data_IF_274669981495
#
_entry.id   IF_274669981495
#
_cell.length_a   1.000
_cell.length_b   1.000
_cell.length_c   1.000
_cell.angle_alpha   90.00
_cell.angle_beta   90.00
_cell.angle_gamma   90.00
#
_symmetry.space_group_name_H-M   'P 1'
#
loop_
_entity.id
_entity.type
_entity.pdbx_description
1 polymer ?
#
# COMPACT_ATOMS: atom_id res chain seq x y z
N UNK A 1 -37.89 61.87 7.57
CA UNK A 1 -36.85 61.69 7.31
C UNK A 1 -36.73 60.25 8.05
N UNK A 2 -36.01 59.62 6.95
CA UNK A 2 -34.69 58.50 7.42
C UNK A 2 -35.10 57.35 8.21
N UNK A 3 -34.81 55.93 7.85
CA UNK A 3 -34.45 54.83 6.86
C UNK A 3 -35.07 53.51 6.81
N UNK A 4 -34.66 52.99 5.61
CA UNK A 4 -35.43 51.82 5.60
C UNK A 4 -34.14 51.03 5.74
N UNK A 5 -34.32 49.90 6.85
CA UNK A 5 -33.68 48.67 7.27
C UNK A 5 -33.16 48.21 6.12
N UNK A 6 -32.00 48.22 5.42
CA UNK A 6 -30.94 47.65 4.48
C UNK A 6 -30.69 45.88 5.35
N UNK A 7 -31.84 44.87 5.11
CA UNK A 7 -31.48 43.56 5.30
C UNK A 7 -29.92 43.22 4.40
N UNK A 8 -29.27 42.93 5.29
CA UNK A 8 -27.87 42.32 4.21
C UNK A 8 -28.26 40.75 4.88
N UNK A 9 -29.01 40.74 3.22
CA UNK A 9 -28.77 39.18 3.06
C UNK A 9 -27.10 38.96 2.72
N UNK A 10 -26.72 37.66 3.78
CA UNK A 10 -25.62 37.20 3.68
C UNK A 10 -25.90 36.33 2.67
N UNK A 11 -25.47 36.15 1.24
CA UNK A 11 -25.28 35.26 0.42
C UNK A 11 -24.55 34.82 0.74
N UNK A 12 -25.04 32.99 1.20
CA UNK A 12 -23.97 31.97 1.84
C UNK A 12 -23.08 31.47 0.25
N UNK A 13 -21.68 31.77 0.69
CA UNK A 13 -20.44 31.39 -0.85
C UNK A 13 -20.92 30.02 -1.41
N UNK A 14 -20.89 30.11 -2.34
CA UNK A 14 -21.18 29.10 -3.59
C UNK A 14 -20.08 27.90 -2.71
N UNK A 15 -20.85 26.41 -3.02
CA UNK A 15 -19.17 25.36 -2.83
C UNK A 15 -18.09 25.70 -3.36
N UNK A 16 -18.22 26.35 -5.04
CA UNK A 16 -17.11 26.61 -5.80
C UNK A 16 -16.61 27.45 -5.16
N UNK A 17 -16.94 28.76 -5.09
CA UNK A 17 -16.67 30.03 -4.67
C UNK A 17 -15.30 29.76 -3.10
N UNK A 18 -15.93 28.96 -2.47
CA UNK A 18 -14.86 28.63 -1.34
C UNK A 18 -14.41 27.87 -1.47
N UNK A 19 -13.85 26.95 -2.68
CA UNK A 19 -13.04 25.94 -3.45
C UNK A 19 -11.58 27.05 -3.52
N UNK A 20 -12.46 27.76 -4.58
CA UNK A 20 -11.30 28.86 -5.42
C UNK A 20 -10.75 29.97 -4.26
N UNK A 21 -11.42 30.05 -3.67
CA UNK A 21 -10.97 31.05 -2.40
C UNK A 21 -9.76 30.31 -1.18
N UNK A 22 -9.84 28.97 -1.40
CA UNK A 22 -8.88 27.98 -0.50
C UNK A 22 -7.93 27.89 -1.39
N UNK A 23 -7.69 27.65 -2.76
CA UNK A 23 -6.93 27.74 -3.46
C UNK A 23 -6.38 28.90 -3.56
N UNK A 24 -6.61 30.27 -3.85
CA UNK A 24 -6.10 31.16 -3.95
C UNK A 24 -5.51 31.38 -2.32
N UNK A 25 -5.76 30.99 -1.02
CA UNK A 25 -5.09 31.25 0.21
C UNK A 25 -3.82 30.57 -0.09
N UNK A 26 -3.83 28.94 -0.75
CA UNK A 26 -2.43 28.50 -0.57
C UNK A 26 -1.80 29.03 -1.79
N UNK A 27 -2.13 29.16 -2.67
CA UNK A 27 -1.33 30.13 -3.67
C UNK A 27 -0.33 31.67 -3.25
N UNK A 28 -0.95 31.82 -2.41
CA UNK A 28 -0.70 33.53 -1.81
C UNK A 28 0.54 33.32 -0.11
N UNK A 29 0.30 32.12 0.07
CA UNK A 29 0.80 31.33 1.73
C UNK A 29 2.52 31.50 1.18
N UNK A 30 3.14 32.23 1.47
CA UNK A 30 5.00 32.14 2.26
C UNK A 30 4.54 31.89 3.55
N UNK A 31 5.55 31.38 3.71
CA UNK A 31 6.06 30.95 5.44
C UNK A 31 6.77 31.81 5.92
N UNK A 32 7.26 33.17 5.43
CA UNK A 32 7.61 34.23 5.92
C UNK A 32 6.47 35.53 5.57
N UNK A 33 5.44 35.25 5.70
CA UNK A 33 4.28 36.24 5.38
C UNK A 33 3.20 36.35 6.43
N UNK A 34 2.80 37.46 6.99
CA UNK A 34 1.94 37.92 8.00
C UNK A 34 0.41 37.13 7.30
N UNK A 35 0.15 37.44 6.23
CA UNK A 35 -1.34 36.82 6.06
C UNK A 35 -0.70 36.09 4.34
N UNK A 36 -1.88 35.13 4.18
CA UNK A 36 -2.76 34.57 5.22
C UNK A 36 -2.34 33.73 6.01
N UNK A 37 -3.05 34.00 7.43
CA UNK A 37 -2.62 32.82 8.24
C UNK A 37 -2.53 31.68 8.55
N UNK A 38 -1.89 31.11 9.26
CA UNK A 38 -1.48 29.68 9.21
C UNK A 38 -3.04 28.94 9.36
N UNK A 39 -3.88 29.15 10.44
CA UNK A 39 -5.17 28.83 10.64
C UNK A 39 -6.08 28.94 9.49
N UNK A 40 -6.13 29.66 8.56
CA UNK A 40 -6.54 29.96 7.11
C UNK A 40 -6.18 29.01 6.17
N UNK A 41 -4.81 28.85 6.12
CA UNK A 41 -3.92 27.75 4.90
C UNK A 41 -3.83 26.63 5.64
N UNK A 42 -4.71 26.35 6.65
CA UNK A 42 -4.55 24.73 7.38
C UNK A 42 -6.00 24.48 7.33
N UNK A 43 -7.29 25.61 6.93
CA UNK A 43 -8.81 25.56 6.60
C UNK A 43 -8.90 25.15 5.05
N UNK A 44 -7.91 25.65 4.60
CA UNK A 44 -7.89 25.70 3.16
C UNK A 44 -7.39 24.85 2.50
N UNK A 45 -6.46 24.10 3.44
CA UNK A 45 -5.75 22.77 3.08
C UNK A 45 -6.26 21.57 3.27
N UNK A 46 -7.07 21.59 4.62
CA UNK A 46 -8.03 20.66 4.47
C UNK A 46 -9.56 20.29 3.89
N UNK A 47 -9.65 21.55 3.44
CA UNK A 47 -10.85 21.92 2.53
C UNK A 47 -10.76 20.65 1.16
N UNK A 48 -9.53 21.41 0.44
CA UNK A 48 -9.27 20.91 -0.69
C UNK A 48 -9.11 19.23 -0.88
N UNK A 49 -8.13 19.04 0.32
CA UNK A 49 -7.47 17.20 0.30
C UNK A 49 -8.51 16.40 0.47
N UNK A 50 -10.12 16.97 1.15
CA UNK A 50 -11.09 16.27 1.55
C UNK A 50 -11.96 16.27 -0.25
N UNK A 51 -11.97 17.46 -0.88
CA UNK A 51 -12.80 17.32 -2.22
C UNK A 51 -12.19 17.15 -3.53
N UNK A 52 -10.76 16.91 -3.48
CA UNK A 52 -9.83 16.79 -4.28
C UNK A 52 -10.27 15.05 -4.86
N UNK A 53 -10.53 14.23 -3.90
CA UNK A 53 -10.86 12.60 -4.47
C UNK A 53 -12.40 12.47 -4.83
N UNK A 54 -13.26 13.57 -4.70
CA UNK A 54 -14.34 13.68 -5.64
C UNK A 54 -14.30 14.62 -6.50
N UNK A 55 -13.60 13.89 -7.80
CA UNK A 55 -13.76 14.98 -8.59
C UNK A 55 -14.67 15.78 -9.24
N UNK A 56 -16.06 14.71 -9.46
CA UNK A 56 -17.53 15.11 -9.74
C UNK A 56 -17.93 16.47 -9.24
N UNK A 57 -17.49 16.16 -7.32
CA UNK A 57 -18.14 17.32 -6.78
C UNK A 57 -17.48 18.53 -6.85
N UNK A 58 -16.46 18.49 -7.60
CA UNK A 58 -15.68 20.18 -8.53
C UNK A 58 -15.97 20.78 -9.54
N UNK A 59 -16.28 22.11 -9.58
CA UNK A 59 -16.94 22.59 -10.74
C UNK A 59 -16.01 23.01 -11.50
N UNK A 60 -16.52 22.73 -13.05
CA UNK A 60 -15.20 22.88 -13.96
C UNK A 60 -14.42 24.00 -13.89
N UNK A 61 -15.04 25.09 -13.33
CA UNK A 61 -14.14 26.58 -12.75
C UNK A 61 -13.13 26.01 -11.96
N UNK A 62 -13.46 25.24 -10.84
CA UNK A 62 -12.22 24.95 -9.59
C UNK A 62 -11.21 23.81 -10.70
N UNK A 63 -11.58 23.13 -11.14
CA UNK A 63 -10.82 21.77 -11.77
C UNK A 63 -9.86 22.82 -13.08
N UNK A 64 -10.36 24.06 -13.64
CA UNK A 64 -9.40 24.47 -14.47
C UNK A 64 -8.09 24.93 -13.80
N UNK A 65 -8.82 26.14 -13.02
CA UNK A 65 -7.61 26.40 -11.93
C UNK A 65 -6.54 25.47 -11.04
N UNK A 66 -7.25 24.22 -10.74
CA UNK A 66 -6.61 23.35 -10.30
C UNK A 66 -5.11 22.94 -11.64
N UNK A 67 -6.03 22.63 -12.25
CA UNK A 67 -5.30 22.18 -13.51
C UNK A 67 -3.57 23.02 -13.91
N UNK A 68 -4.27 24.39 -13.87
CA UNK A 68 -3.84 25.94 -14.15
C UNK A 68 -2.41 25.98 -13.27
N UNK A 69 -2.51 25.55 -11.84
CA UNK A 69 -1.45 25.67 -10.62
C UNK A 69 -0.82 24.67 -10.60
N UNK A 70 -1.26 23.69 -10.70
CA UNK A 70 -0.68 22.02 -11.15
C UNK A 70 0.67 22.42 -12.36
N UNK A 71 0.06 22.83 -13.08
CA UNK A 71 1.14 23.39 -14.49
C UNK A 71 2.22 24.23 -14.21
N UNK A 72 1.43 24.96 -13.56
CA UNK A 72 2.75 26.09 -12.66
C UNK A 72 4.01 25.82 -11.47
N UNK A 73 3.46 24.72 -11.15
CA UNK A 73 3.77 24.66 -9.70
C UNK A 73 4.31 22.75 -9.61
N UNK A 74 4.20 22.25 -10.84
CA UNK A 74 4.49 20.84 -11.06
C UNK A 74 6.07 20.16 -10.53
N UNK A 75 7.07 20.50 -10.62
CA UNK A 75 8.02 20.07 -9.79
C UNK A 75 7.82 20.21 -8.27
N UNK A 76 7.03 21.25 -7.66
CA UNK A 76 6.79 21.55 -6.34
C UNK A 76 5.70 20.49 -5.84
N UNK A 77 4.61 20.03 -6.91
CA UNK A 77 3.71 18.87 -6.57
C UNK A 77 4.20 17.29 -7.25
N UNK A 78 5.62 17.28 -6.74
CA UNK A 78 6.47 16.22 -7.17
C UNK A 78 6.86 15.32 -5.94
N UNK A 79 6.17 14.18 -5.34
CA UNK A 79 6.73 13.34 -4.12
C UNK A 79 7.63 13.03 -4.62
N UNK A 80 8.98 12.14 -4.51
CA UNK A 80 10.10 11.26 -4.09
C UNK A 80 10.39 11.05 -2.79
N UNK A 81 10.99 9.37 -2.58
CA UNK A 81 11.32 9.28 -1.60
C UNK A 81 12.85 10.51 -1.50
N UNK A 82 13.59 10.61 -2.09
CA UNK A 82 14.95 11.56 -1.87
C UNK A 82 14.09 13.51 -1.62
N UNK A 83 13.17 13.21 -2.66
CA UNK A 83 12.68 14.72 -2.12
C UNK A 83 10.72 14.94 -1.71
N UNK A 84 10.53 14.33 -0.27
CA UNK A 84 8.68 14.13 0.03
C UNK A 84 8.77 15.49 0.03
N UNK A 85 6.92 15.84 -0.14
CA UNK A 85 6.33 16.93 -0.25
C UNK A 85 5.96 16.87 1.72
N UNK A 86 6.57 18.04 1.84
CA UNK A 86 5.85 18.44 3.63
C UNK A 86 4.67 19.32 3.81
N UNK A 87 4.18 18.94 5.27
CA UNK A 87 3.16 19.83 5.75
C UNK A 87 3.24 21.26 5.66
N UNK A 88 4.77 21.68 5.79
CA UNK A 88 4.90 23.21 5.97
C UNK A 88 4.46 23.39 3.87
N UNK A 89 4.73 22.76 3.11
CA UNK A 89 4.01 23.09 1.65
C UNK A 89 3.00 22.70 1.39
N UNK A 90 1.63 23.43 1.99
CA UNK A 90 0.18 22.40 1.71
C UNK A 90 -0.10 23.21 0.08
N UNK A 91 0.27 23.78 -0.48
CA UNK A 91 -0.14 24.05 -2.12
C UNK A 91 0.27 22.54 -2.96
N UNK A 92 1.74 22.27 -2.54
CA UNK A 92 2.05 21.25 -3.33
C UNK A 92 1.10 19.94 -3.17
N UNK A 93 0.91 19.88 -1.51
CA UNK A 93 0.49 18.38 -0.70
C UNK A 93 -1.36 18.49 -1.72
N UNK A 94 -1.74 19.55 -2.03
CA UNK A 94 -3.54 20.06 -2.53
C UNK A 94 -3.23 19.42 -3.95
N UNK A 95 -2.34 20.56 -4.84
CA UNK A 95 -2.44 19.53 -6.28
C UNK A 95 -1.58 18.26 -6.49
N UNK A 96 -0.69 17.46 -5.38
CA UNK A 96 -0.62 16.03 -5.65
C UNK A 96 -1.36 15.12 -5.89
N UNK A 97 -2.02 15.63 -4.53
CA UNK A 97 -3.67 14.92 -4.24
C UNK A 97 -4.33 15.08 -5.27
N UNK A 98 -4.36 16.24 -6.22
CA UNK A 98 -5.44 16.22 -6.91
C UNK A 98 -5.23 15.76 -8.74
N UNK A 99 -3.72 15.53 -8.49
CA UNK A 99 -3.51 15.16 -9.51
C UNK A 99 -3.51 13.36 -10.13
N UNK A 100 -2.94 12.72 -8.19
CA UNK A 100 -3.17 11.45 -8.13
C UNK A 100 -4.51 10.89 -8.22
N UNK A 101 -5.48 11.91 -7.60
CA UNK A 101 -7.23 11.70 -7.70
C UNK A 101 -7.31 11.53 -9.33
N UNK A 102 -7.09 12.86 -9.80
CA UNK A 102 -7.75 12.85 -11.63
C UNK A 102 -6.86 11.28 -12.31
N UNK A 103 -5.24 10.91 -12.26
CA UNK A 103 -4.82 9.90 -12.81
C UNK A 103 -5.75 8.89 -12.42
N UNK A 104 -5.47 8.28 -10.94
CA UNK A 104 -6.33 7.35 -10.65
C UNK A 104 -7.96 7.14 -11.15
N UNK A 105 -8.38 8.07 -11.79
CA UNK A 105 -9.67 8.39 -12.38
C UNK A 105 -10.07 7.87 -13.48
N UNK A 106 -8.74 8.21 -14.31
CA UNK A 106 -8.67 7.46 -15.45
C UNK A 106 -9.02 6.23 -16.12
N UNK A 107 -9.81 6.32 -17.37
CA UNK A 107 -10.39 5.33 -18.03
C UNK A 107 -9.32 4.04 -18.49
N UNK A 108 -9.22 2.96 -18.21
CA UNK A 108 -7.97 2.25 -18.94
C UNK A 108 -7.27 2.67 -19.84
N UNK A 109 -8.30 2.71 -21.19
CA UNK A 109 -7.24 3.02 -22.33
C UNK A 109 -6.33 4.28 -22.02
N UNK A 110 -6.80 5.42 -21.75
CA UNK A 110 -6.36 6.54 -21.14
C UNK A 110 -5.69 6.43 -20.02
N UNK A 111 -5.25 5.57 -19.55
CA UNK A 111 -3.90 5.96 -17.88
C UNK A 111 -2.45 5.78 -18.81
N UNK A 112 -1.60 6.61 -18.43
CA UNK A 112 -0.13 6.76 -18.88
C UNK A 112 0.64 6.77 -17.70
N UNK A 113 1.95 6.76 -17.44
CA UNK A 113 2.60 6.09 -16.49
C UNK A 113 3.10 7.47 -16.40
N UNK A 114 2.27 7.72 -14.22
CA UNK A 114 2.51 8.81 -13.56
C UNK A 114 4.41 8.91 -13.37
N UNK A 115 4.48 9.92 -13.72
CA UNK A 115 5.86 10.52 -13.19
C UNK A 115 6.78 9.88 -12.52
N UNK A 116 6.45 10.08 -11.27
CA UNK A 116 7.29 9.63 -10.12
C UNK A 116 7.10 8.01 -10.04
N UNK A 117 6.67 6.88 -10.59
CA UNK A 117 6.33 5.79 -10.87
C UNK A 117 7.44 5.22 -10.86
N UNK A 118 8.89 5.38 -11.28
CA UNK A 118 9.86 5.21 -11.33
C UNK A 118 10.48 5.60 -10.08
N UNK A 119 10.32 6.31 -9.74
CA UNK A 119 10.83 6.76 -7.59
C UNK A 119 10.23 5.43 -6.90
N UNK A 120 8.93 5.55 -7.19
CA UNK A 120 7.95 4.19 -6.25
C UNK A 120 6.98 4.27 -7.14
N UNK A 121 6.08 2.68 -7.10
CA UNK A 121 7.21 1.67 -6.65
C UNK A 121 8.65 0.99 -7.20
N UNK A 122 8.77 1.71 -8.11
CA UNK A 122 10.11 1.65 -8.97
C UNK A 122 9.94 1.11 -10.41
N UNK A 123 11.31 1.32 -10.85
CA UNK A 123 11.59 1.58 -12.47
C UNK A 123 11.34 -0.28 -12.95
N UNK A 124 11.51 -0.85 -14.08
CA UNK A 124 11.14 -1.64 -14.51
C UNK A 124 12.54 -1.49 -15.64
N UNK A 125 13.75 -2.46 -15.74
CA UNK A 125 14.82 -2.09 -17.29
C UNK A 125 14.01 -1.81 -18.21
N UNK A 126 14.69 -1.00 -19.44
CA UNK A 126 14.48 -0.73 -20.55
C UNK A 126 14.44 -1.96 -21.49
N UNK A 127 13.19 -2.46 -22.00
CA UNK A 127 13.17 -3.35 -23.13
C UNK A 127 12.77 -4.89 -22.51
N UNK A 128 12.66 -5.00 -21.44
CA UNK A 128 12.27 -6.10 -20.50
C UNK A 128 11.06 -6.49 -21.43
N UNK A 129 10.97 -7.49 -21.70
CA UNK A 129 10.06 -8.65 -22.30
C UNK A 129 8.15 -8.50 -21.53
N UNK A 130 7.58 -8.16 -22.13
CA UNK A 130 6.30 -8.73 -21.63
C UNK A 130 5.88 -10.40 -22.06
N UNK A 131 5.10 -10.91 -21.08
CA UNK A 131 4.75 -12.11 -20.77
C UNK A 131 3.86 -12.91 -20.47
N UNK A 132 2.91 -13.57 -20.76
CA UNK A 132 1.85 -14.36 -20.61
C UNK A 132 2.44 -15.27 -19.15
N UNK A 133 1.67 -15.22 -18.25
CA UNK A 133 1.07 -16.43 -16.97
C UNK A 133 -0.27 -16.98 -17.14
N UNK A 134 -0.20 -18.16 -16.87
CA UNK A 134 -1.26 -19.21 -16.58
C UNK A 134 -1.12 -19.85 -15.40
N UNK A 135 -2.25 -19.64 -14.66
CA UNK A 135 -2.44 -20.34 -13.44
C UNK A 135 -3.93 -20.92 -13.09
N UNK A 136 -3.82 -21.68 -12.21
CA UNK A 136 -5.01 -22.27 -11.57
C UNK A 136 -5.42 -22.27 -9.81
N UNK A 137 -6.21 -20.99 -9.64
CA UNK A 137 -6.19 -20.72 -8.23
C UNK A 137 -7.59 -21.68 -7.76
N UNK A 138 -6.93 -21.82 -6.42
CA UNK A 138 -8.46 -22.44 -5.63
C UNK A 138 -9.05 -21.24 -5.11
N UNK A 139 -10.08 -21.27 -5.05
CA UNK A 139 -11.02 -19.98 -4.61
C UNK A 139 -11.24 -20.18 -3.39
N UNK A 140 -11.05 -21.32 -2.35
CA UNK A 140 -11.35 -21.74 -1.45
C UNK A 140 -10.57 -20.99 -0.74
N UNK A 141 -9.27 -20.42 -1.13
CA UNK A 141 -8.32 -19.36 -0.31
C UNK A 141 -8.74 -18.21 -0.68
N UNK A 142 -9.30 -17.14 0.32
CA UNK A 142 -9.47 -16.19 -0.14
C UNK A 142 -8.43 -14.68 0.11
N UNK A 143 -8.58 -13.79 -0.11
CA UNK A 143 -7.98 -12.74 0.04
C UNK A 143 -7.14 -12.30 -1.44
N UNK A 144 -5.96 -11.86 -1.45
CA UNK A 144 -4.98 -11.49 -2.48
C UNK A 144 -4.60 -12.84 -3.37
N UNK A 145 -4.66 -13.00 -4.49
CA UNK A 145 -3.86 -14.15 -4.56
C UNK A 145 -3.26 -13.52 -5.87
N UNK A 146 -1.73 -13.86 -5.77
CA UNK A 146 -0.28 -13.28 -6.56
C UNK A 146 -0.75 -13.31 -7.93
N UNK A 147 -0.73 -13.10 -8.87
CA UNK A 147 -0.58 -13.47 -10.58
C UNK A 147 0.30 -13.85 -10.95
N UNK A 148 1.85 -14.09 -10.59
CA UNK A 148 2.92 -13.92 -11.01
C UNK A 148 3.46 -13.08 -11.84
N UNK A 149 3.11 -11.83 -12.02
CA UNK A 149 3.05 -10.59 -12.83
C UNK A 149 3.05 -9.20 -11.93
N UNK A 150 3.98 -8.44 -12.64
CA UNK A 150 4.21 -7.21 -12.58
C UNK A 150 3.55 -5.99 -13.92
N UNK A 151 2.25 -5.79 -13.67
CA UNK A 151 1.87 -4.53 -14.45
C UNK A 151 2.96 -3.19 -14.67
N UNK A 152 3.20 -3.17 -15.84
CA UNK A 152 4.30 -2.01 -15.98
C UNK A 152 3.45 -0.64 -15.75
N UNK A 153 4.10 0.39 -15.50
CA UNK A 153 3.45 2.07 -15.15
C UNK A 153 2.68 2.45 -16.86
N UNK A 154 1.28 2.22 -16.73
CA UNK A 154 0.44 2.64 -17.30
C UNK A 154 -0.11 2.09 -18.69
N UNK A 155 0.36 0.70 -19.05
CA UNK A 155 0.37 -0.10 -19.75
C UNK A 155 -0.89 -1.26 -19.32
N UNK A 156 -1.87 -1.30 -20.47
CA UNK A 156 -2.80 -2.46 -19.98
C UNK A 156 -2.49 -3.54 -19.74
N UNK A 157 -2.88 -4.41 -18.74
CA UNK A 157 -2.97 -5.58 -18.62
C UNK A 157 -4.17 -6.60 -18.73
N UNK A 158 -4.49 -8.03 -19.35
CA UNK A 158 -5.44 -8.16 -19.74
C UNK A 158 -5.43 -9.62 -18.93
N UNK A 159 -6.75 -9.54 -18.00
CA UNK A 159 -6.78 -10.75 -17.32
C UNK A 159 -7.91 -11.70 -17.37
N UNK A 160 -8.00 -12.39 -17.84
CA UNK A 160 -8.43 -13.51 -18.54
C UNK A 160 -9.15 -14.80 -17.35
N UNK A 161 -10.46 -14.68 -17.22
CA UNK A 161 -10.92 -15.65 -16.45
C UNK A 161 -11.94 -16.68 -16.26
N UNK A 162 -11.76 -17.71 -16.34
CA UNK A 162 -12.80 -19.17 -17.15
C UNK A 162 -13.05 -20.21 -15.65
N UNK A 163 -14.20 -20.08 -16.01
CA UNK A 163 -15.02 -20.67 -14.41
C UNK A 163 -15.47 -20.10 -13.87
N UNK A 164 -16.27 -19.94 -12.80
CA UNK A 164 -17.33 -19.34 -11.79
C UNK A 164 -16.51 -18.35 -11.11
N UNK A 165 -16.45 -17.17 -11.86
CA UNK A 165 -15.75 -16.41 -10.59
C UNK A 165 -17.02 -15.91 -9.80
N UNK A 166 -15.69 -16.05 -8.15
CA UNK A 166 -17.12 -15.52 -7.12
C UNK A 166 -17.45 -14.36 -7.21
N UNK A 167 -18.89 -13.85 -6.71
CA UNK A 167 -19.08 -12.58 -6.84
C UNK A 167 -18.64 -11.82 -5.62
N UNK A 168 -18.08 -10.26 -6.36
CA UNK A 168 -17.28 -9.67 -5.80
C UNK A 168 -15.69 -9.60 -5.76
N UNK A 169 -15.41 -10.91 -6.59
CA UNK A 169 -13.54 -11.06 -7.00
C UNK A 169 -13.11 -9.80 -7.48
N UNK A 170 -12.29 -9.07 -7.42
CA UNK A 170 -11.56 -7.62 -8.00
C UNK A 170 -10.44 -7.84 -8.42
N UNK A 171 -9.45 -7.54 -9.41
CA UNK A 171 -8.36 -7.59 -9.69
C UNK A 171 -7.76 -6.14 -9.08
N UNK A 172 -6.25 -6.58 -8.62
CA UNK A 172 -5.42 -5.17 -7.79
C UNK A 172 -4.33 -5.36 -8.68
N UNK A 173 -4.17 -4.06 -8.86
CA UNK A 173 -2.64 -4.01 -9.36
C UNK A 173 -2.02 -2.45 -7.65
N UNK A 174 -1.16 -3.57 -7.53
CA UNK A 174 -0.36 -2.99 -6.33
C UNK A 174 -0.43 -3.49 -5.61
N UNK A 175 0.57 -3.67 -4.21
CA UNK A 175 0.77 -5.04 -3.34
C UNK A 175 0.28 -3.65 -2.05
N UNK A 176 0.55 -2.22 -1.83
CA UNK A 176 0.47 -1.67 -0.88
C UNK A 176 -0.99 -1.36 -0.32
N UNK A 177 -1.29 -0.49 0.47
CA UNK A 177 -2.65 -0.43 0.90
C UNK A 177 -3.04 1.09 1.60
N UNK A 178 -1.80 1.25 1.55
CA UNK A 178 -1.83 2.66 2.56
C UNK A 178 -2.14 4.16 1.86
N UNK A 179 -3.24 4.66 2.25
CA UNK A 179 -3.76 6.32 1.81
C UNK A 179 -2.67 7.05 3.00
N UNK A 180 -1.38 7.89 2.28
CA UNK A 180 -0.50 8.36 3.20
C UNK A 180 -1.14 10.36 3.38
N UNK A 181 -2.14 10.38 2.59
CA UNK A 181 -2.51 11.74 2.74
C UNK A 181 -2.32 12.22 4.23
N UNK A 182 -2.77 11.97 5.16
CA UNK A 182 -2.97 11.92 6.77
C UNK A 182 -1.35 12.53 7.08
N UNK A 183 -0.22 11.92 6.74
CA UNK A 183 1.36 12.25 6.83
C UNK A 183 1.70 12.86 6.63
N UNK A 184 2.33 14.30 6.99
CA UNK A 184 3.31 15.33 7.40
C UNK A 184 4.21 15.05 6.13
N UNK A 185 4.84 13.94 5.88
CA UNK A 185 5.60 13.64 4.61
C UNK A 185 5.09 13.08 3.51
N UNK A 186 4.98 13.15 2.26
CA UNK A 186 4.96 12.42 1.25
C UNK A 186 6.05 12.01 0.27
N UNK A 187 6.65 11.08 0.56
CA UNK A 187 7.59 10.30 -0.17
C UNK A 187 7.28 10.16 -1.67
N UNK A 188 6.23 9.62 -1.70
CA UNK A 188 5.10 9.30 -2.95
C UNK A 188 3.93 9.92 -2.89
N UNK A 189 3.12 9.80 -4.06
CA UNK A 189 1.87 10.06 -4.21
C UNK A 189 0.91 9.04 -3.15
N UNK A 190 -0.05 9.98 -2.27
CA UNK A 190 -0.83 9.30 -1.26
C UNK A 190 -1.56 8.21 -1.58
N UNK A 191 -1.82 7.77 -3.01
CA UNK A 191 -2.33 6.21 -3.25
C UNK A 191 -1.95 5.59 -4.30
N UNK A 192 -1.49 4.55 -4.77
CA UNK A 192 -0.61 4.18 -5.76
C UNK A 192 -1.62 3.09 -6.30
N UNK A 193 -2.41 2.02 -5.41
CA UNK A 193 -2.97 0.70 -6.03
C UNK A 193 -4.34 1.11 -6.31
N UNK A 194 -4.70 0.37 -7.45
CA UNK A 194 -5.83 0.18 -7.87
C UNK A 194 -6.68 -0.79 -8.25
N UNK A 195 -8.15 -0.96 -7.96
CA UNK A 195 -8.89 -2.23 -7.52
C UNK A 195 -9.88 -2.01 -8.72
N UNK A 196 -10.25 -3.47 -9.63
CA UNK A 196 -11.18 -3.09 -10.61
C UNK A 196 -11.88 -4.74 -10.20
N UNK A 197 -13.52 -3.81 -10.26
CA UNK A 197 -14.36 -5.27 -9.96
C UNK A 197 -14.43 -6.47 -11.33
N UNK A 198 -13.84 -7.55 -10.95
CA UNK A 198 -13.91 -8.36 -12.07
C UNK A 198 -14.99 -9.61 -12.28
N UNK A 199 -14.86 -10.06 -13.80
CA UNK A 199 -16.04 -11.20 -14.46
C UNK A 199 -15.52 -11.93 -15.11
N UNK A 200 -16.25 -12.84 -15.76
CA UNK A 200 -15.63 -14.02 -16.16
C UNK A 200 -15.12 -13.22 -17.92
N UNK A 201 -14.10 -14.08 -18.43
CA UNK A 201 -13.97 -13.56 -19.82
C UNK A 201 -13.20 -12.29 -19.26
N UNK A 202 -12.54 -11.37 -19.78
CA UNK A 202 -12.03 -10.31 -20.11
C UNK A 202 -11.74 -9.35 -19.31
N UNK A 203 -10.22 -9.21 -18.72
CA UNK A 203 -10.77 -7.85 -17.49
C UNK A 203 -9.29 -6.93 -18.06
N UNK A 204 -9.82 -5.54 -18.43
CA UNK A 204 -8.78 -4.76 -19.13
C UNK A 204 -8.14 -3.96 -17.49
N UNK A 205 -6.98 -4.02 -17.68
CA UNK A 205 -6.54 -3.06 -15.88
C UNK A 205 -5.68 -2.41 -16.46
N UNK A 206 -5.56 -1.42 -15.47
CA UNK A 206 -4.07 -0.38 -15.53
C UNK A 206 -4.32 0.36 -14.28
N UNK A 207 -2.78 0.66 -13.78
CA UNK A 207 -2.46 1.50 -13.13
C UNK A 207 -1.30 2.21 -13.61
N UNK A 208 -1.31 3.77 -13.24
CA UNK A 208 -0.64 4.72 -13.57
C UNK A 208 0.89 4.39 -13.08
N UNK A 209 1.28 3.82 -12.06
CA UNK A 209 2.13 3.57 -11.11
C UNK A 209 2.70 2.32 -11.29
N UNK A 210 2.08 1.32 -12.26
CA UNK A 210 2.29 -0.26 -12.24
C UNK A 210 2.06 -1.06 -10.99
N UNK A 211 2.35 -1.79 -10.79
CA UNK A 211 2.41 -2.84 -8.98
C UNK A 211 2.08 -4.19 -9.74
N UNK A 212 2.68 -4.91 -8.35
CA UNK A 212 2.10 -6.65 -8.88
C UNK A 212 0.88 -6.90 -8.97
N UNK A 213 0.32 -7.80 -9.58
CA UNK A 213 -0.98 -8.13 -9.85
C UNK A 213 -1.67 -8.84 -8.70
N UNK A 214 -2.76 -8.87 -8.60
CA UNK A 214 -3.80 -9.80 -7.61
C UNK A 214 -5.18 -9.90 -7.96
N UNK A 215 -5.45 -11.18 -7.75
CA UNK A 215 -6.98 -11.41 -7.57
C UNK A 215 -7.56 -11.42 -6.34
N UNK A 216 -8.37 -10.72 -6.12
CA UNK A 216 -8.92 -10.78 -4.70
C UNK A 216 -10.10 -11.51 -4.41
N UNK A 217 -10.42 -12.65 -3.77
CA UNK A 217 -11.35 -13.38 -3.77
C UNK A 217 -12.01 -13.33 -2.19
N UNK A 218 -13.19 -13.07 -2.75
CA UNK A 218 -14.33 -13.30 -1.41
C UNK A 218 -13.89 -14.54 0.06
N UNK A 219 -14.51 -14.92 0.54
CA UNK A 219 -14.34 -15.62 1.36
C UNK A 219 -15.76 -16.40 1.35
N UNK A 220 -15.69 -17.88 1.29
CA UNK A 220 -16.84 -18.74 1.30
C UNK A 220 -17.46 -19.64 0.08
N UNK A 221 -16.52 -19.44 -0.84
CA UNK A 221 -16.15 -20.01 -2.40
C UNK A 221 -15.09 -21.38 -2.22
N UNK A 222 -16.12 -21.98 -3.28
CA UNK A 222 -14.68 -23.45 -3.61
C UNK A 222 -14.76 -23.31 -5.08
N UNK A 223 -13.98 -24.61 -5.01
CA UNK A 223 -13.44 -24.45 -6.75
C UNK A 223 -11.81 -24.14 -7.33
N UNK A 224 -11.81 -24.35 -8.63
CA UNK A 224 -10.96 -23.99 -9.22
C UNK A 224 -11.30 -22.43 -10.23
N UNK A 225 -10.64 -21.95 -9.85
CA UNK A 225 -10.78 -20.42 -11.26
C UNK A 225 -9.51 -20.64 -12.31
N UNK A 226 -9.21 -20.57 -13.65
CA UNK A 226 -8.34 -20.87 -14.40
C UNK A 226 -8.08 -19.30 -14.78
N UNK A 227 -6.95 -18.83 -14.66
CA UNK A 227 -6.51 -17.46 -15.18
C UNK A 227 -5.43 -17.31 -15.90
N UNK A 228 -5.26 -16.66 -16.98
CA UNK A 228 -4.80 -16.27 -17.74
C UNK A 228 -4.36 -14.77 -17.84
N UNK A 229 -2.91 -13.96 -17.57
CA UNK A 229 -2.82 -13.11 -17.64
C UNK A 229 -1.53 -12.30 -18.69
N UNK A 230 -2.00 -11.71 -19.23
CA UNK A 230 -1.18 -11.24 -20.54
C UNK A 230 -0.35 -9.69 -20.24
N UNK A 231 0.53 -9.39 -21.26
CA UNK A 231 1.27 -8.03 -20.73
C UNK A 231 1.91 -8.02 -19.58
N UNK A 232 2.41 -8.58 -19.11
CA UNK A 232 3.38 -8.25 -17.51
C UNK A 232 4.77 -8.77 -17.71
N UNK A 233 5.01 -8.07 -17.00
CA UNK A 233 6.65 -8.33 -16.43
C UNK A 233 6.95 -9.33 -15.64
N UNK A 234 7.65 -10.06 -15.09
CA UNK A 234 8.40 -10.91 -14.61
C UNK A 234 8.58 -10.46 -13.25
N UNK A 235 7.74 -11.54 -11.94
CA UNK A 235 8.47 -10.73 -10.61
C UNK A 235 9.00 -11.93 -9.92
N UNK A 236 9.84 -11.68 -9.48
CA UNK A 236 10.60 -12.60 -8.36
C UNK A 236 9.81 -13.52 -7.23
N UNK A 237 9.19 -14.07 -7.53
CA UNK A 237 8.41 -14.82 -6.44
C UNK A 237 8.72 -16.90 -6.33
N UNK A 238 8.94 -16.98 -4.80
CA UNK A 238 9.44 -18.33 -3.95
C UNK A 238 7.75 -18.60 -3.53
N UNK A 239 7.66 -19.70 -3.60
CA UNK A 239 6.58 -20.32 -3.02
C UNK A 239 7.12 -21.72 -2.12
N UNK A 240 7.08 -21.47 -0.49
CA UNK A 240 8.01 -22.54 0.03
C UNK A 240 7.38 -23.92 -0.24
N UNK A 241 8.44 -24.91 -0.49
CA UNK A 241 7.87 -26.53 -0.73
C UNK A 241 7.52 -26.73 -2.09
N UNK A 242 7.84 -25.47 -3.00
CA UNK A 242 7.23 -25.63 -4.59
C UNK A 242 8.10 -25.36 -5.41
N UNK A 243 9.17 -24.38 -5.11
CA UNK A 243 9.86 -23.59 -5.90
C UNK A 243 11.64 -24.05 -5.53
N UNK A 244 12.26 -24.64 -6.24
CA UNK A 244 13.52 -25.65 -6.11
C UNK A 244 14.57 -24.45 -6.02
N UNK A 245 15.72 -24.69 -5.19
CA UNK A 245 16.83 -24.06 -5.34
C UNK A 245 17.32 -23.73 -6.53
N UNK A 246 17.29 -24.59 -7.35
CA UNK A 246 17.20 -24.03 -9.01
C UNK A 246 16.90 -23.17 -9.47
N UNK A 247 15.12 -23.27 -9.29
CA UNK A 247 14.27 -22.53 -10.14
C UNK A 247 14.81 -20.72 -9.35
N UNK A 248 14.74 -21.24 -8.12
CA UNK A 248 14.87 -19.56 -7.17
C UNK A 248 15.88 -18.91 -7.61
N UNK A 249 17.15 -19.40 -8.25
CA UNK A 249 18.69 -18.70 -8.60
C UNK A 249 18.22 -17.94 -10.00
N UNK A 250 16.90 -18.74 -10.97
CA UNK A 250 17.06 -17.78 -12.03
C UNK A 250 15.71 -16.90 -11.69
N UNK A 251 14.30 -17.26 -10.58
CA UNK A 251 13.37 -16.31 -10.00
C UNK A 251 13.91 -15.09 -9.46
N UNK A 252 14.46 -14.98 -8.64
CA UNK A 252 15.14 -13.97 -7.93
C UNK A 252 15.71 -12.86 -9.09
N UNK A 253 16.12 -13.10 -10.25
CA UNK A 253 16.89 -12.51 -10.60
C UNK A 253 15.00 -11.63 -11.62
N UNK A 254 14.58 -12.29 -11.88
CA UNK A 254 13.27 -11.46 -12.27
C UNK A 254 13.06 -10.03 -12.61
N UNK A 255 12.95 -9.26 -13.55
CA UNK A 255 12.94 -8.03 -13.69
C UNK A 255 12.33 -6.95 -12.70
N UNK A 256 11.10 -7.52 -12.45
CA UNK A 256 10.18 -6.51 -11.55
C UNK A 256 10.86 -5.88 -11.04
N UNK A 257 10.61 -4.68 -10.23
CA UNK A 257 11.20 -3.97 -8.83
C UNK A 257 10.43 -4.92 -7.25
N UNK A 258 9.74 -5.35 -7.27
CA UNK A 258 8.93 -5.99 -6.46
C UNK A 258 9.22 -7.79 -6.11
N UNK A 259 9.17 -8.52 -5.58
CA UNK A 259 8.84 -9.53 -5.09
C UNK A 259 8.12 -10.26 -3.82
N UNK A 260 7.72 -11.83 -4.19
CA UNK A 260 7.02 -12.43 -3.16
C UNK A 260 7.43 -13.85 -2.35
N UNK A 261 7.35 -13.90 -1.50
CA UNK A 261 8.13 -15.20 -0.61
C UNK A 261 6.68 -15.51 0.20
N UNK A 262 6.71 -16.43 -0.48
CA UNK A 262 4.88 -17.53 0.43
C UNK A 262 5.29 -18.67 0.92
N UNK A 263 4.57 -18.77 2.02
CA UNK A 263 4.52 -19.84 2.89
C UNK A 263 2.59 -19.88 2.59
N UNK A 264 2.22 -21.37 2.96
CA UNK A 264 0.79 -21.12 3.52
C UNK A 264 0.09 -20.51 4.55
N UNK A 265 1.36 -20.02 5.33
CA UNK A 265 0.92 -19.43 6.52
C UNK A 265 1.24 -17.54 6.39
N UNK A 266 2.53 -17.25 5.78
CA UNK A 266 2.59 -15.88 5.58
C UNK A 266 3.07 -15.57 4.12
N UNK A 267 3.25 -14.49 4.01
CA UNK A 267 3.64 -13.95 2.56
C UNK A 267 4.46 -12.42 3.02
N UNK A 268 5.73 -12.26 2.44
CA UNK A 268 6.27 -10.98 2.40
C UNK A 268 6.18 -10.79 0.99
N UNK A 269 6.17 -9.53 0.73
CA UNK A 269 6.13 -8.51 0.22
C UNK A 269 7.30 -7.07 0.14
N UNK A 270 8.51 -7.48 -0.51
CA UNK A 270 10.03 -6.78 -0.75
C UNK A 270 10.24 -6.11 -1.84
N UNK A 271 10.92 -5.22 -1.96
CA UNK A 271 11.77 -4.71 -2.93
C UNK A 271 12.82 -5.41 -3.50
N UNK A 272 12.85 -6.13 -4.92
CA UNK A 272 13.32 -7.55 -5.55
C UNK A 272 14.92 -7.13 -4.94
N UNK A 273 15.63 -5.90 -4.91
CA UNK A 273 16.76 -5.37 -4.38
C UNK A 273 17.20 -6.40 -3.05
N UNK A 274 16.29 -6.49 -2.11
CA UNK A 274 17.07 -6.66 -1.24
C UNK A 274 16.47 -8.70 -0.97
N UNK A 275 16.19 -9.20 -2.13
CA UNK A 275 16.52 -10.81 -2.19
C UNK A 275 17.33 -10.97 -3.34
N UNK A 276 17.85 -10.44 -4.29
CA UNK A 276 18.83 -10.96 -5.19
C UNK A 276 20.31 -11.08 -4.56
N UNK A 277 20.27 -11.27 -3.67
CA UNK A 277 21.33 -12.14 -3.14
C UNK A 277 20.90 -13.05 -2.19
N UNK A 278 19.52 -13.26 -1.87
CA UNK A 278 18.89 -14.79 -1.04
C UNK A 278 19.20 -15.85 -1.87
N UNK A 279 20.19 -16.69 -1.52
CA UNK A 279 20.49 -17.96 -2.20
C UNK A 279 19.63 -18.83 -1.62
N UNK A 280 19.09 -18.82 -0.59
CA UNK A 280 18.44 -20.23 -0.28
C UNK A 280 17.12 -19.69 0.99
N UNK A 281 15.93 -19.46 0.31
CA UNK A 281 14.98 -19.32 1.15
C UNK A 281 14.07 -19.91 2.32
N UNK A 282 14.72 -21.27 2.04
CA UNK A 282 14.00 -22.60 3.08
C UNK A 282 14.29 -22.16 4.16
N UNK A 283 15.20 -22.11 5.09
CA UNK A 283 15.35 -21.86 6.49
C UNK A 283 14.60 -20.54 6.31
N UNK A 284 14.97 -19.68 6.16
CA UNK A 284 14.44 -18.34 6.38
C UNK A 284 12.42 -18.31 6.48
N UNK A 285 12.33 -19.11 5.28
CA UNK A 285 10.55 -19.09 5.10
C UNK A 285 10.02 -20.34 6.53
N UNK A 286 10.97 -21.00 6.54
CA UNK A 286 10.62 -22.38 7.66
C UNK A 286 10.66 -21.64 9.44
N UNK A 287 11.48 -20.53 9.55
CA UNK A 287 11.53 -19.67 10.61
C UNK A 287 10.02 -18.97 11.12
N UNK A 288 9.71 -18.33 9.44
CA UNK A 288 8.51 -17.35 9.68
C UNK A 288 7.25 -18.41 10.04
N UNK A 289 7.64 -19.92 9.01
CA UNK A 289 6.11 -20.98 9.74
C UNK A 289 6.19 -20.56 11.03
N UNK A 290 7.57 -20.98 11.66
CA UNK A 290 7.57 -20.85 13.32
C UNK A 290 6.65 -20.40 14.23
N UNK A 291 7.27 -19.07 13.59
CA UNK A 291 6.76 -17.88 14.45
C UNK A 291 5.18 -17.82 13.73
N UNK A 292 4.36 -18.00 13.35
CA UNK A 292 3.00 -17.92 12.68
C UNK A 292 2.31 -19.19 13.52
N UNK A 293 3.75 -20.26 13.74
CA UNK A 293 2.61 -21.19 14.88
C UNK A 293 3.07 -21.03 16.25
N UNK A 294 4.04 -20.40 16.27
CA UNK A 294 4.23 -19.88 17.96
C UNK A 294 2.88 -18.77 18.29
N UNK A 295 2.63 -17.96 17.32
CA UNK A 295 1.98 -17.04 17.62
C UNK A 295 0.17 -17.79 17.58
N UNK A 296 -0.06 -18.86 16.61
CA UNK A 296 -1.08 -19.80 16.76
C UNK A 296 -1.43 -20.63 19.01
N UNK A 297 -0.27 -20.98 18.63
CA UNK A 297 -0.15 -21.66 19.96
C UNK A 297 -0.26 -21.13 21.50
N UNK A 298 0.20 -19.69 21.40
CA UNK A 298 -0.28 -18.44 22.51
C UNK A 298 -1.67 -17.97 22.34
N UNK A 299 -2.48 -17.75 21.56
CA UNK A 299 -3.42 -17.73 21.21
C UNK A 299 -4.67 -19.33 21.36
N UNK A 300 -4.22 -19.97 21.06
CA UNK A 300 -4.88 -21.51 21.42
C UNK A 300 -5.34 -21.42 20.11
N UNK A 301 -5.03 -21.10 19.23
CA UNK A 301 -5.95 -21.41 17.57
C UNK A 301 -5.24 -22.48 16.83
N UNK A 302 -6.15 -22.95 15.68
CA UNK A 302 -5.07 -24.12 15.16
C UNK A 302 -4.14 -23.61 14.11
N UNK A 303 -2.67 -24.27 13.79
CA UNK A 303 -1.97 -23.70 12.82
C UNK A 303 -2.38 -23.63 11.40
N UNK A 304 -3.58 -24.28 11.16
CA UNK A 304 -4.02 -24.37 9.71
C UNK A 304 -4.60 -22.97 10.01
N UNK A 305 -4.69 -22.07 8.52
CA UNK A 305 -5.02 -20.87 8.51
C UNK A 305 -5.77 -20.72 6.58
N UNK A 306 -7.13 -19.85 6.70
CA UNK A 306 -7.61 -19.87 5.62
C UNK A 306 -6.97 -19.08 4.56
N UNK A 307 -5.93 -18.64 5.32
CA UNK A 307 -5.40 -18.27 3.94
C UNK A 307 -3.41 -17.66 5.20
N UNK A 308 -3.11 -17.49 3.99
CA UNK A 308 -1.64 -16.77 4.39
C UNK A 308 -1.84 -15.43 4.63
N UNK A 309 -1.45 -14.89 6.28
CA UNK A 309 -0.81 -13.40 6.42
C UNK A 309 -0.24 -12.92 5.39
N UNK A 310 0.08 -11.21 5.24
CA UNK A 310 1.02 -10.96 4.46
C UNK A 310 1.79 -9.47 5.33
N UNK A 311 3.19 -9.11 4.79
CA UNK A 311 3.73 -8.08 5.08
C UNK A 311 3.82 -7.31 3.92
N UNK A 312 3.95 -5.97 3.62
CA UNK A 312 4.25 -5.40 2.52
C UNK A 312 5.09 -4.23 2.83
N UNK A 313 6.53 -4.16 2.35
CA UNK A 313 7.25 -3.03 2.52
C UNK A 313 6.27 -1.58 2.11
N UNK A 314 6.60 -0.32 2.21
CA UNK A 314 6.05 0.94 1.97
C UNK A 314 7.15 1.90 1.82
N UNK A 315 7.27 2.73 1.46
CA UNK A 315 8.43 3.87 1.77
C UNK A 315 7.67 5.09 2.77
N UNK A 316 6.47 5.12 2.57
CA UNK A 316 5.45 5.66 3.76
C UNK A 316 4.37 4.98 4.41
N UNK A 317 4.52 4.53 5.25
CA UNK A 317 3.03 4.10 6.26
C UNK A 317 1.93 5.01 6.28
N UNK A 318 0.67 4.52 6.60
CA UNK A 318 -0.04 5.37 7.10
C UNK A 318 -0.08 5.98 8.55
N UNK A 319 0.12 4.89 9.71
CA UNK A 319 -0.09 4.87 11.15
C UNK A 319 1.70 4.65 11.45
N UNK A 320 1.66 4.74 12.59
CA UNK A 320 3.24 3.91 13.41
C UNK A 320 4.08 4.17 12.59
N UNK A 321 5.14 3.29 13.39
CA UNK A 321 6.46 2.48 12.43
C UNK A 321 6.09 1.35 11.55
N UNK A 322 5.46 0.50 12.42
CA UNK A 322 4.73 -0.25 11.91
C UNK A 322 3.29 -0.48 12.16
N UNK A 323 2.45 -1.38 11.29
CA UNK A 323 0.89 -1.28 11.89
C UNK A 323 0.54 -2.51 10.86
N UNK A 324 -0.40 -3.45 11.83
CA UNK A 324 -1.24 -4.54 11.21
C UNK A 324 -2.50 -4.40 10.27
N UNK A 325 -2.78 -5.58 10.28
CA UNK A 325 -3.78 -5.70 9.30
C UNK A 325 -3.72 -6.41 8.22
N UNK A 326 -4.26 -6.30 7.08
CA UNK A 326 -3.84 -7.45 5.71
C UNK A 326 -3.68 -6.26 4.65
N UNK A 327 -2.59 -6.24 4.41
CA UNK A 327 -1.26 -6.29 5.06
C UNK A 327 -0.85 -5.92 6.61
N UNK A 328 -0.01 -6.94 6.65
CA UNK A 328 1.08 -5.72 7.97
C UNK A 328 1.41 -5.06 7.13
N UNK A 329 1.98 -3.66 7.31
CA UNK A 329 2.41 -2.86 6.91
C UNK A 329 3.87 -1.95 7.19
N UNK A 330 4.96 -2.34 6.36
CA UNK A 330 6.20 -1.90 7.33
C UNK A 330 7.06 -1.05 6.35
N UNK A 331 7.93 -0.37 6.58
CA UNK A 331 9.14 1.10 6.42
C UNK A 331 9.60 -0.31 5.25
N UNK A 332 10.16 0.09 4.00
CA UNK A 332 10.78 -0.41 3.20
C UNK A 332 12.47 -0.83 3.64
N UNK A 333 12.76 0.77 4.78
CA UNK A 333 14.04 0.44 5.76
C UNK A 333 14.27 -0.75 6.61
N UNK A 334 13.16 -1.61 6.57
CA UNK A 334 13.00 -2.65 7.25
C UNK A 334 12.99 -4.15 6.31
N UNK A 335 12.35 -3.66 5.00
CA UNK A 335 12.25 -4.70 3.97
C UNK A 335 13.75 -5.72 4.12
N UNK A 336 14.74 -5.37 4.12
CA UNK A 336 15.87 -6.32 4.37
C UNK A 336 15.98 -7.20 5.75
N UNK A 337 15.61 -6.78 6.82
CA UNK A 337 15.67 -7.32 7.80
C UNK A 337 14.34 -8.68 8.02
N UNK A 338 13.27 -8.08 7.01
CA UNK A 338 12.45 -9.35 6.72
C UNK A 338 12.60 -10.22 6.31
N UNK A 339 13.99 -10.67 5.64
CA UNK A 339 14.47 -11.48 4.67
C UNK A 339 16.11 -11.82 5.57
N UNK A 340 16.60 -11.45 6.48
CA UNK A 340 17.89 -12.01 7.25
C UNK A 340 17.34 -12.79 8.47
N UNK A 341 17.04 -13.91 7.96
CA UNK A 341 17.40 -15.15 9.02
C UNK A 341 18.40 -14.76 10.25
N UNK A 342 19.49 -14.41 10.02
CA UNK A 342 20.69 -13.77 11.22
C UNK A 342 19.80 -12.87 12.15
N UNK A 343 19.20 -12.03 11.88
CA UNK A 343 18.95 -10.97 12.20
C UNK A 343 17.45 -11.63 13.44
N UNK A 344 16.54 -11.72 12.34
CA UNK A 344 15.63 -12.39 12.67
C UNK A 344 16.24 -13.53 14.36
N UNK A 345 17.01 -14.39 14.29
CA UNK A 345 16.89 -15.21 14.92
C UNK A 345 17.98 -14.32 16.24
N UNK A 346 18.59 -13.60 15.83
CA UNK A 346 18.87 -12.58 17.14
C UNK A 346 17.84 -11.77 17.15
N UNK A 347 16.55 -11.71 17.04
CA UNK A 347 14.99 -11.55 18.47
C UNK A 347 15.09 -9.79 17.28
N UNK A 348 13.70 -9.93 17.01
CA UNK A 348 13.22 -8.56 16.49
C UNK A 348 12.00 -8.59 17.24
N UNK A 349 10.99 -7.38 17.88
CA UNK A 349 10.23 -6.84 18.14
C UNK A 349 9.20 -6.37 17.30
N UNK A 350 9.26 -5.27 16.52
CA UNK A 350 8.37 -5.05 15.63
C UNK A 350 7.96 -6.09 14.70
N UNK A 351 8.31 -7.00 13.81
CA UNK A 351 7.78 -7.93 13.14
C UNK A 351 6.51 -8.87 13.85
N UNK A 352 6.80 -9.00 14.91
CA UNK A 352 6.63 -10.09 15.74
C UNK A 352 5.19 -9.61 17.01
N UNK A 353 5.61 -8.04 17.17
CA UNK A 353 3.98 -7.41 17.17
C UNK A 353 3.04 -7.21 16.52
N UNK A 354 3.70 -6.87 15.07
CA UNK A 354 2.44 -6.85 14.51
C UNK A 354 1.66 -8.03 13.69
N UNK A 355 2.44 -9.22 14.11
CA UNK A 355 1.90 -10.48 13.76
C UNK A 355 1.08 -10.81 14.97
N UNK A 356 1.46 -10.16 16.06
CA UNK A 356 0.58 -10.49 17.36
C UNK A 356 -0.69 -9.52 17.50
N UNK A 357 -0.70 -8.73 16.69
CA UNK A 357 -2.10 -7.79 16.47
C UNK A 357 -3.27 -8.44 15.49
N UNK A 358 -2.75 -9.35 15.08
CA UNK A 358 -3.67 -10.13 14.21
C UNK A 358 -4.08 -11.79 15.02
N UNK A 359 -3.54 -11.77 15.67
CA UNK A 359 -3.59 -12.80 16.75
C UNK A 359 -4.28 -12.51 17.96
N UNK A 360 -4.39 -11.27 18.19
CA UNK A 360 -5.21 -10.90 19.52
C UNK A 360 -6.86 -11.08 19.40
N UNK A 361 -6.96 -11.57 20.76
CA UNK A 361 -8.58 -11.66 21.25
C UNK A 361 -9.12 -10.76 22.50
N UNK A 362 -10.43 -10.19 21.84
CA UNK A 362 -11.26 -9.37 22.66
C UNK A 362 -11.28 -10.14 24.11
N UNK A 363 -11.73 -11.23 24.17
CA UNK A 363 -12.17 -11.90 25.48
C UNK A 363 -10.63 -11.39 26.26
N UNK A 364 -9.74 -11.98 25.94
CA UNK A 364 -8.39 -11.12 27.06
C UNK A 364 -7.67 -9.26 26.83
N UNK A 365 -8.04 -8.95 25.34
CA UNK A 365 -7.59 -7.70 25.15
C UNK A 365 -9.09 -6.24 25.94
N UNK A 366 -8.49 -6.17 27.16
CA UNK A 366 -9.30 -4.98 27.34
C UNK A 366 -8.94 -3.59 26.49
N UNK A 367 -10.15 -2.76 26.84
CA UNK A 367 -10.27 -1.42 26.16
C UNK A 367 -8.99 -0.74 26.11
N UNK A 368 -8.19 -0.35 25.77
CA UNK A 368 -6.60 0.50 25.22
C UNK A 368 -5.93 -0.21 25.83
N UNK A 369 -5.95 -1.53 26.07
CA UNK A 369 -4.82 -2.80 26.43
C UNK A 369 -4.17 -3.21 24.75
N UNK A 370 -4.94 -2.70 23.77
CA UNK A 370 -4.31 -3.19 22.54
C UNK A 370 -2.96 -3.51 22.51
N UNK A 371 -2.32 -2.64 22.60
CA UNK A 371 -0.70 -2.33 22.58
C UNK A 371 0.17 -3.00 23.97
N UNK A 372 -0.92 -3.22 24.79
CA UNK A 372 -0.08 -4.14 25.98
C UNK A 372 0.03 -5.28 25.99
N UNK A 373 -1.79 -6.19 25.53
CA UNK A 373 -1.67 -7.19 25.55
C UNK A 373 -0.68 -8.41 23.97
N UNK A 374 -0.70 -7.60 22.99
CA UNK A 374 0.15 -7.44 21.85
C UNK A 374 1.35 -8.33 22.07
N UNK A 375 2.55 -7.18 23.32
CA UNK A 375 3.62 -7.42 24.07
C UNK A 375 3.35 -9.30 24.41
N UNK A 376 2.99 -9.58 24.66
CA UNK A 376 3.21 -11.25 25.11
C UNK A 376 3.62 -11.45 23.72
N UNK A 377 2.93 -11.82 22.52
CA UNK A 377 2.83 -12.13 21.18
C UNK A 377 4.55 -12.71 20.69
N UNK A 378 5.49 -10.81 20.75
CA UNK A 378 6.86 -10.47 20.81
C UNK A 378 7.42 -11.26 21.78
N UNK A 379 7.41 -11.33 23.02
CA UNK A 379 7.97 -12.02 23.88
C UNK A 379 7.80 -13.46 23.87
N UNK A 380 6.78 -14.00 23.43
CA UNK A 380 7.16 -15.28 23.34
C UNK A 380 7.25 -15.93 21.88
N UNK A 381 7.42 -15.36 21.19
CA UNK A 381 8.19 -15.63 19.96
C UNK A 381 9.75 -15.83 20.45
N UNK A 382 10.19 -14.57 20.46
CA UNK A 382 11.95 -14.49 21.03
C UNK A 382 11.84 -15.23 22.05
N UNK A 383 11.11 -15.96 23.16
CA UNK A 383 11.89 -16.83 23.55
C UNK A 383 11.90 -18.35 23.22
N UNK A 384 10.62 -18.31 22.61
CA UNK A 384 10.48 -19.97 21.82
C UNK A 384 10.97 -20.36 20.70
N UNK A 385 11.10 -18.91 19.80
CA UNK A 385 11.78 -19.59 18.46
C UNK A 385 12.99 -19.03 18.18
N UNK A 386 13.52 -17.40 18.72
CA UNK A 386 14.95 -16.96 19.04
C UNK A 386 15.65 -17.53 20.21
N UNK A 387 15.23 -17.96 21.17
CA UNK A 387 15.98 -18.64 22.57
C UNK A 387 16.41 -17.50 22.95
N UNK A 388 15.45 -16.26 23.03
CA UNK A 388 16.09 -15.51 23.67
C UNK A 388 15.65 -15.65 25.75
N UNK A 389 16.39 -15.00 26.48
CA UNK A 389 15.49 -15.13 27.67
C UNK A 389 14.52 -14.09 27.81
N UNK A 390 13.42 -13.70 28.45
CA UNK A 390 12.44 -12.83 28.44
C UNK A 390 12.90 -11.58 29.22
N UNK A 391 14.20 -11.93 29.94
CA UNK A 391 14.41 -10.25 30.39
C UNK A 391 15.71 -10.18 29.82
N UNK A 392 16.26 -10.48 28.79
CA UNK A 392 17.15 -10.12 27.58
C UNK A 392 15.98 -9.23 26.43
N UNK A 393 14.83 -9.77 26.34
CA UNK A 393 14.19 -9.08 25.01
C UNK A 393 13.49 -7.88 25.95
N UNK A 394 13.18 -8.43 26.92
CA UNK A 394 12.35 -6.94 27.93
C UNK A 394 13.43 -5.78 28.54
N UNK A 395 14.72 -5.86 28.14
CA UNK A 395 15.70 -5.74 29.36
C UNK A 395 16.18 -3.89 28.55
N UNK A 396 16.15 -3.68 27.23
CA UNK A 396 16.88 -2.39 26.93
C UNK A 396 15.64 -1.43 26.52
N UNK A 397 14.60 -1.63 27.15
CA UNK A 397 13.37 -0.92 27.37
C UNK A 397 12.99 0.30 25.69
N UNK A 398 11.53 0.26 25.78
CA UNK A 398 10.98 1.93 25.15
C UNK A 398 12.18 2.86 26.05
N UNK A 399 12.58 3.24 24.86
CA UNK A 399 13.35 4.65 25.36
C UNK A 399 12.46 5.61 24.79
#
# INVERSE_FOLDING_TARGET
MLLPLIAWTLVAQSPAQADLQALDTLIQYTPTRTAPTEQAVQQAESRLLNRVWNLQALSEEVRKELDAALEQNRDRATPMPSKPIRANDPLARVLCAYENAKTLALPVDQVRKFRTADAFPGSIPEGTPRVTRSLSLDVAIPGRRFLEGYAAPGEVVVVRLSGSVPPGTRVRIGAHSDNIQRRDSWPRPPRISKVFDAKEGENRVANPFGGLLYLEIPQGHNGRLQVVVENVVPAPYYVHGKTTKEEWQLERQAPAPWAELETSKLILTVPSSVIRDLDDPVALMNFWDDVMDACADLATIPHERLRAERMVADVQISAGYMHAGYPIMVPTGEAKNMVDLNHLRNGTWGFFHEIGHNHQNPDWTFSGTGEVTVNLFSLYVNEKICGKKWNEVWGEGFH
#
